data_IF_971310434654
#
_entry.id   IF_971310434654
#
_cell.length_a   1.000
_cell.length_b   1.000
_cell.length_c   1.000
_cell.angle_alpha   90.00
_cell.angle_beta   90.00
_cell.angle_gamma   90.00
#
_symmetry.space_group_name_H-M   'P 1'
#
loop_
_entity.id
_entity.type
_entity.pdbx_description
1 polymer ?
#
# COMPACT_ATOMS: atom_id res chain seq x y z
N UNK A 1 17.52 22.42 -18.89
CA UNK A 1 17.39 21.28 -18.35
C UNK A 1 17.87 21.60 -16.49
N UNK A 2 16.20 21.55 -16.24
CA UNK A 2 16.09 22.38 -14.94
C UNK A 2 15.62 20.42 -14.56
N UNK A 3 16.17 20.64 -13.31
CA UNK A 3 15.50 19.06 -12.69
C UNK A 3 14.32 19.00 -12.04
N UNK A 4 13.26 18.62 -12.19
CA UNK A 4 11.81 18.92 -11.44
C UNK A 4 12.00 18.14 -10.41
N UNK A 5 13.12 17.67 -9.43
CA UNK A 5 13.46 17.04 -8.53
C UNK A 5 12.17 16.64 -7.48
N UNK A 6 11.28 17.72 -7.48
CA UNK A 6 10.03 18.29 -6.33
C UNK A 6 9.22 18.09 -7.00
N UNK A 7 8.26 17.51 -8.22
CA UNK A 7 7.20 17.82 -8.81
C UNK A 7 6.82 16.47 -8.02
N UNK A 8 6.42 16.92 -6.81
CA UNK A 8 5.06 15.45 -6.08
C UNK A 8 3.69 15.90 -6.80
N UNK A 9 3.13 14.21 -7.59
CA UNK A 9 1.78 14.45 -7.59
C UNK A 9 0.79 15.25 -6.87
N UNK A 10 0.09 16.25 -7.30
CA UNK A 10 -1.31 16.54 -6.36
C UNK A 10 -1.87 15.62 -5.68
N UNK A 11 -2.42 15.19 -4.20
CA UNK A 11 -3.26 14.35 -3.55
C UNK A 11 -4.08 13.53 -4.48
N UNK A 12 -4.95 14.41 -5.70
CA UNK A 12 -5.87 13.82 -5.92
C UNK A 12 -5.31 13.20 -7.13
N UNK A 13 -4.20 13.15 -7.52
CA UNK A 13 -3.85 12.45 -8.89
C UNK A 13 -2.92 11.69 -8.92
N UNK A 14 -2.70 10.96 -7.47
CA UNK A 14 -2.63 9.61 -6.81
C UNK A 14 -3.14 8.67 -7.46
N UNK A 15 -2.77 7.33 -8.06
CA UNK A 15 -3.63 6.50 -8.09
C UNK A 15 -2.32 4.84 -8.13
N UNK A 16 -1.17 5.11 -7.56
CA UNK A 16 -0.53 3.81 -6.87
C UNK A 16 0.15 4.35 -5.65
N UNK A 17 -0.03 3.32 -4.91
CA UNK A 17 0.63 3.49 -3.36
C UNK A 17 1.62 2.59 -2.88
N UNK A 18 2.63 3.01 -2.26
CA UNK A 18 3.73 1.86 -1.92
C UNK A 18 3.43 1.96 -0.25
N UNK A 19 3.15 0.33 0.08
CA UNK A 19 3.41 0.61 1.44
C UNK A 19 4.38 -0.42 2.28
N UNK A 20 5.41 -0.10 2.74
CA UNK A 20 6.77 -0.42 3.34
C UNK A 20 6.18 -0.92 4.80
N UNK A 21 6.31 -1.97 4.39
CA UNK A 21 6.04 -3.00 6.16
C UNK A 21 4.81 -3.47 6.18
N UNK A 22 4.54 -5.26 5.87
CA UNK A 22 3.68 -5.60 5.98
C UNK A 22 2.41 -6.06 7.50
N UNK A 23 3.15 -5.51 8.50
CA UNK A 23 2.85 -5.63 9.61
C UNK A 23 0.80 -5.29 9.88
N UNK A 24 0.59 -5.42 10.91
CA UNK A 24 -0.77 -5.21 11.27
C UNK A 24 -1.26 -3.69 10.75
N UNK A 25 -0.02 -3.06 10.85
CA UNK A 25 -0.59 -0.81 10.44
C UNK A 25 -0.14 -1.03 8.80
N UNK A 26 0.95 -2.15 7.94
CA UNK A 26 1.00 -1.63 6.64
C UNK A 26 -0.39 -2.49 6.32
N UNK A 27 -0.64 -3.75 6.75
CA UNK A 27 -1.27 -4.72 5.86
C UNK A 27 -3.14 -3.30 6.18
N UNK A 28 -3.15 -2.86 7.64
CA UNK A 28 -4.26 -1.84 7.64
C UNK A 28 -4.39 -0.88 6.59
N UNK A 29 -3.74 -0.05 5.86
CA UNK A 29 -3.32 0.58 4.79
C UNK A 29 -3.03 0.55 3.58
N UNK A 30 -2.07 -0.90 3.29
CA UNK A 30 -2.86 -1.67 2.35
C UNK A 30 -4.00 -2.02 2.15
N UNK A 31 -5.01 -2.34 2.86
CA UNK A 31 -6.59 -3.09 2.77
C UNK A 31 -7.14 -1.62 2.51
N UNK A 32 -7.17 -0.64 3.11
CA UNK A 32 -7.16 0.52 2.94
C UNK A 32 -7.57 1.25 2.10
N UNK A 33 -5.85 1.35 0.88
CA UNK A 33 -6.00 2.07 -0.30
C UNK A 33 -6.87 1.04 -1.08
N UNK A 34 -6.49 -0.06 -1.07
CA UNK A 34 -7.25 -1.29 -2.03
C UNK A 34 -8.81 -1.16 -1.62
N UNK A 35 -9.24 -0.85 -0.94
CA UNK A 35 -10.72 -0.22 -1.04
C UNK A 35 -11.37 0.47 -2.09
N UNK A 36 -10.13 1.45 -1.70
CA UNK A 36 -10.45 3.25 -2.79
C UNK A 36 -10.37 2.97 -4.15
N UNK A 37 -9.81 1.49 -4.47
CA UNK A 37 -9.43 1.33 -5.63
C UNK A 37 -8.17 1.48 -6.09
N UNK A 38 -7.24 2.17 -5.44
CA UNK A 38 -5.82 2.35 -5.71
C UNK A 38 -5.44 1.14 -6.25
N UNK A 39 -4.03 1.06 -6.62
CA UNK A 39 -3.07 0.33 -7.15
C UNK A 39 -2.18 -0.01 -5.69
N UNK A 40 -1.58 -0.83 -4.66
CA UNK A 40 -0.83 -0.52 -3.85
C UNK A 40 -0.07 -1.70 -4.61
N UNK A 41 1.57 -1.11 -4.02
CA UNK A 41 2.49 -2.28 -4.03
C UNK A 41 3.35 -2.28 -2.78
N UNK A 42 3.18 -3.34 -1.90
CA UNK A 42 3.40 -3.81 -0.44
C UNK A 42 4.49 -4.15 -0.87
N UNK A 43 5.52 -4.15 0.05
CA UNK A 43 7.14 -5.01 0.64
C UNK A 43 7.55 -5.31 1.62
N UNK A 44 8.04 -6.06 2.28
CA UNK A 44 8.62 -6.43 3.39
C UNK A 44 9.77 -7.53 3.51
N UNK A 45 10.79 -7.36 4.44
CA UNK A 45 12.14 -8.06 4.12
C UNK A 45 11.42 -9.50 4.69
N UNK A 46 10.13 -9.44 6.04
CA UNK A 46 9.98 -10.89 5.85
C UNK A 46 10.21 -11.85 5.87
N UNK A 47 10.00 -13.31 5.69
CA UNK A 47 9.92 -14.36 5.48
C UNK A 47 8.47 -14.32 5.27
N UNK A 48 7.67 -14.57 4.51
CA UNK A 48 6.30 -15.08 4.63
C UNK A 48 5.01 -14.08 4.73
N UNK A 49 5.96 -12.59 4.32
CA UNK A 49 5.27 -11.10 4.36
C UNK A 49 4.01 -11.30 3.81
N UNK A 50 4.27 -12.00 2.31
CA UNK A 50 3.19 -11.94 1.83
C UNK A 50 1.77 -12.42 2.21
N UNK A 51 1.82 -13.90 2.16
CA UNK A 51 1.45 -15.01 2.97
C UNK A 51 0.16 -13.97 4.00
N UNK A 52 1.11 -13.76 4.86
CA UNK A 52 0.53 -13.05 5.62
C UNK A 52 -0.47 -12.09 5.82
N UNK A 53 0.34 -10.49 4.75
CA UNK A 53 -0.51 -9.78 4.20
C UNK A 53 -1.82 -10.02 3.17
N UNK A 54 -1.54 -10.68 3.25
CA UNK A 54 -3.23 -11.36 2.47
C UNK A 54 -3.85 -12.24 3.21
N UNK A 55 -3.67 -12.62 4.61
CA UNK A 55 -4.17 -13.21 5.46
C UNK A 55 -4.90 -11.97 6.21
N UNK A 56 -4.08 -10.96 6.43
CA UNK A 56 -4.65 -9.69 7.36
C UNK A 56 -5.30 -8.44 6.54
N UNK A 57 -5.47 -8.71 4.84
CA UNK A 57 -6.30 -8.17 4.52
C UNK A 57 -7.66 -8.73 3.98
N UNK A 58 -7.92 -10.12 4.11
CA UNK A 58 -8.75 -10.97 3.88
C UNK A 58 -9.69 -10.66 5.58
N UNK A 59 -9.06 -10.43 6.36
CA UNK A 59 -9.44 -10.47 8.11
C UNK A 59 -9.90 -8.80 8.10
N UNK A 60 -9.85 -8.50 6.92
CA UNK A 60 -10.41 -6.57 7.20
C UNK A 60 -11.46 -6.63 6.13
N UNK A 61 -11.77 -7.48 5.76
CA UNK A 61 -12.86 -7.07 4.25
C UNK A 61 -14.25 -7.43 5.35
N UNK A 62 -15.52 -6.36 5.08
CA UNK A 62 -16.68 -6.59 5.63
C UNK A 62 -16.72 -8.33 5.87
N UNK A 63 -17.72 -8.61 6.41
CA UNK A 63 -19.21 -9.63 6.00
C UNK A 63 -19.81 -10.06 4.99
#
# INVERSE_FOLDING_TARGET
MTDDANSRLAPSAVRRVACIGCGVIGAGWTAHFLARGYEVIAWDPAPGAEEKLGELILAARPA
#
